data_IF_946982260823
#
_entry.id   IF_946982260823
#
_cell.length_a   1.000
_cell.length_b   1.000
_cell.length_c   1.000
_cell.angle_alpha   90.00
_cell.angle_beta   90.00
_cell.angle_gamma   90.00
#
_symmetry.space_group_name_H-M   'P 1'
#
loop_
_entity.id
_entity.type
_entity.pdbx_description
1 polymer ?
#
# COMPACT_ATOMS: atom_id res chain seq x y z
N UNK A 1 25.64 -10.90 -22.62
CA UNK A 1 24.19 -9.65 -22.71
C UNK A 1 24.20 -8.77 -21.20
N UNK A 2 24.45 -7.54 -20.20
CA UNK A 2 24.20 -6.83 -19.27
C UNK A 2 22.90 -6.06 -19.54
N UNK A 3 22.16 -7.09 -18.74
CA UNK A 3 20.78 -6.47 -18.89
C UNK A 3 20.95 -5.24 -17.95
N UNK A 4 20.53 -4.10 -18.64
CA UNK A 4 20.25 -2.98 -18.67
C UNK A 4 19.33 -2.30 -17.53
N UNK A 5 19.56 -2.28 -16.00
CA UNK A 5 18.53 -2.07 -14.84
C UNK A 5 17.96 -0.52 -15.64
N UNK A 6 16.32 -0.46 -15.48
CA UNK A 6 15.66 1.27 -15.73
C UNK A 6 15.85 1.84 -15.03
N UNK A 7 16.90 2.54 -15.45
CA UNK A 7 16.39 3.83 -15.23
C UNK A 7 15.64 4.94 -14.65
N UNK A 8 15.77 4.85 -13.10
CA UNK A 8 14.71 5.76 -12.26
C UNK A 8 14.49 7.25 -12.92
N UNK A 9 13.51 7.58 -13.66
CA UNK A 9 13.64 9.01 -14.34
C UNK A 9 14.00 10.02 -12.60
N UNK A 10 14.84 10.44 -12.53
CA UNK A 10 15.24 11.55 -11.75
C UNK A 10 14.51 12.56 -12.15
N UNK A 11 13.60 12.68 -11.80
CA UNK A 11 13.42 14.14 -11.30
C UNK A 11 14.11 15.09 -10.21
N UNK A 12 15.20 15.33 -10.08
CA UNK A 12 15.78 16.25 -9.05
C UNK A 12 14.37 17.26 -8.90
N UNK A 13 13.24 17.35 -7.75
CA UNK A 13 12.97 18.33 -7.17
C UNK A 13 13.87 18.39 -5.65
N UNK A 14 14.31 19.61 -5.64
CA UNK A 14 15.83 20.00 -4.54
C UNK A 14 15.13 19.31 -3.16
N UNK A 15 15.65 18.59 -2.57
CA UNK A 15 15.33 17.97 -1.13
C UNK A 15 14.61 19.31 -0.39
N UNK A 16 13.65 19.26 0.36
CA UNK A 16 12.95 20.62 1.27
C UNK A 16 13.78 20.52 2.37
N UNK A 17 14.39 21.06 2.89
CA UNK A 17 14.97 21.18 4.54
C UNK A 17 13.77 20.58 5.78
N UNK A 18 14.50 19.74 6.06
CA UNK A 18 13.53 19.00 7.27
C UNK A 18 12.66 20.65 8.03
N UNK A 19 13.15 20.92 8.58
CA UNK A 19 12.70 22.70 9.34
C UNK A 19 11.73 23.15 7.95
N UNK A 20 11.55 23.32 6.74
CA UNK A 20 10.80 24.57 6.03
C UNK A 20 9.59 23.15 5.54
N UNK A 21 9.62 21.72 5.75
CA UNK A 21 8.83 20.81 5.81
C UNK A 21 7.69 20.89 7.37
N UNK A 22 8.25 20.99 8.31
CA UNK A 22 7.91 21.45 9.99
C UNK A 22 6.99 22.43 9.93
N UNK A 23 7.76 23.97 9.31
CA UNK A 23 7.25 25.56 9.42
C UNK A 23 5.65 25.07 8.39
N UNK A 24 6.12 24.53 7.33
CA UNK A 24 4.54 24.12 6.43
C UNK A 24 3.79 23.80 6.92
N UNK A 25 4.14 22.16 7.54
CA UNK A 25 3.11 21.74 8.60
C UNK A 25 2.60 22.75 9.65
N UNK A 26 3.11 23.58 10.55
CA UNK A 26 2.57 24.69 11.11
C UNK A 26 2.03 25.44 10.80
N UNK A 27 2.00 25.99 9.71
CA UNK A 27 1.38 26.95 8.68
C UNK A 27 0.15 26.47 8.61
N UNK A 28 0.09 25.63 8.21
CA UNK A 28 -1.13 24.57 7.93
C UNK A 28 -1.93 24.25 9.19
N UNK A 29 -1.77 24.72 10.17
CA UNK A 29 -2.46 24.44 11.17
C UNK A 29 -2.12 23.63 12.22
N UNK A 30 -0.95 22.86 11.66
CA UNK A 30 -0.53 22.08 12.62
C UNK A 30 -0.25 20.11 11.82
N UNK A 31 -1.17 20.74 10.79
CA UNK A 31 -1.43 18.91 10.23
C UNK A 31 -1.17 19.54 8.48
N UNK A 32 -0.78 18.69 7.95
CA UNK A 32 -0.71 18.93 5.91
C UNK A 32 -1.32 17.40 5.47
N UNK A 33 -2.32 17.55 4.84
CA UNK A 33 -2.79 16.35 4.07
C UNK A 33 -2.10 16.01 2.49
N UNK A 34 -1.62 14.92 2.16
CA UNK A 34 -1.23 14.56 0.86
C UNK A 34 -2.18 13.25 0.38
N UNK A 35 -2.77 13.75 -0.90
CA UNK A 35 -3.42 12.91 -1.56
C UNK A 35 -2.27 12.00 -2.20
N UNK A 36 -2.36 10.50 -1.59
CA UNK A 36 -1.35 9.16 -2.61
C UNK A 36 -2.44 8.35 -3.32
N UNK A 37 -1.44 7.99 -4.60
CA UNK A 37 -2.18 7.24 -5.41
C UNK A 37 -0.90 5.78 -5.73
N UNK A 38 -1.32 5.10 -5.53
CA UNK A 38 -0.72 3.20 -5.92
C UNK A 38 -0.45 3.53 -7.59
N UNK A 39 1.03 3.47 -7.76
CA UNK A 39 1.08 3.38 -8.86
C UNK A 39 1.87 2.23 -9.30
N UNK A 40 2.53 1.61 -8.44
CA UNK A 40 2.71 -0.09 -8.37
C UNK A 40 2.18 -1.05 -7.51
N UNK A 41 1.93 -2.04 -8.04
CA UNK A 41 0.97 -3.54 -7.83
C UNK A 41 2.11 -4.34 -7.66
N UNK A 42 2.54 -4.76 -6.14
CA UNK A 42 2.47 -5.99 -6.51
C UNK A 42 1.77 -7.56 -5.82
N UNK A 43 2.06 -8.39 -6.75
CA UNK A 43 1.01 -9.42 -7.27
C UNK A 43 2.28 -10.59 -6.56
N UNK A 44 1.72 -11.34 -5.65
CA UNK A 44 2.48 -12.77 -5.71
C UNK A 44 1.38 -13.78 -5.95
N UNK A 45 1.33 -14.65 -6.68
CA UNK A 45 0.44 -15.85 -6.77
C UNK A 45 1.00 -16.89 -6.42
N UNK A 46 0.38 -17.80 -5.67
CA UNK A 46 0.41 -19.44 -5.58
C UNK A 46 -0.13 -20.52 -6.13
N UNK A 47 0.62 -21.25 -6.71
CA UNK A 47 -0.14 -22.46 -7.25
C UNK A 47 -0.16 -23.82 -6.95
N UNK A 48 -1.02 -24.32 -6.10
CA UNK A 48 -1.41 -25.78 -5.77
C UNK A 48 -1.72 -26.50 -6.79
N UNK A 49 -1.34 -27.43 -7.14
CA UNK A 49 -1.66 -29.10 -8.21
C UNK A 49 -2.50 -29.63 -7.05
N UNK A 50 -3.95 -30.04 -7.37
CA UNK A 50 -4.50 -30.06 -8.69
C UNK A 50 -5.50 -28.69 -8.93
N UNK A 51 -5.79 -27.84 -8.05
CA UNK A 51 -7.05 -27.15 -8.64
C UNK A 51 -7.04 -26.00 -7.73
N UNK A 52 -6.04 -25.49 -6.83
CA UNK A 52 -6.13 -24.43 -5.87
C UNK A 52 -5.13 -23.62 -6.10
N UNK A 53 -5.44 -22.05 -6.36
CA UNK A 53 -4.22 -21.35 -6.47
C UNK A 53 -5.09 -20.36 -5.84
N UNK A 54 -4.25 -19.33 -5.11
CA UNK A 54 -4.62 -18.24 -3.89
C UNK A 54 -3.56 -16.61 -4.95
N UNK A 55 -4.30 -16.07 -4.84
CA UNK A 55 -3.79 -14.83 -5.22
C UNK A 55 -3.94 -13.33 -4.10
N UNK A 56 -2.29 -13.04 -3.96
CA UNK A 56 -2.47 -11.93 -3.30
C UNK A 56 -1.93 -10.49 -3.95
N UNK A 57 -1.92 -9.12 -3.46
CA UNK A 57 -1.61 -8.26 -4.04
C UNK A 57 -1.71 -7.39 -3.07
N UNK A 58 -1.28 -6.37 -2.86
CA UNK A 58 -0.68 -5.33 -2.28
C UNK A 58 0.02 -4.17 -2.92
N UNK A 59 -0.35 -2.24 -2.40
CA UNK A 59 0.56 -1.37 -3.03
C UNK A 59 2.17 -1.67 -2.74
N UNK A 60 2.81 -1.70 -3.75
CA UNK A 60 4.39 -1.96 -3.70
C UNK A 60 4.78 -0.57 -3.93
N UNK A 61 4.44 0.52 -4.18
CA UNK A 61 4.41 2.07 -4.48
C UNK A 61 3.62 2.76 -4.28
N UNK A 62 3.34 3.59 -3.64
CA UNK A 62 2.39 5.27 -3.43
C UNK A 62 3.13 6.29 -3.94
N UNK A 63 2.62 7.41 -4.65
CA UNK A 63 3.11 8.60 -4.71
C UNK A 63 1.95 9.14 -4.82
N UNK A 64 2.75 10.39 -4.42
CA UNK A 64 1.66 12.34 -4.57
C UNK A 64 2.41 13.07 -4.64
N UNK A 65 2.06 14.26 -4.76
CA UNK A 65 2.17 14.96 -4.81
C UNK A 65 1.42 16.73 -4.40
N UNK A 66 1.61 17.55 -3.10
CA UNK A 66 1.34 18.28 -2.53
C UNK A 66 2.31 19.68 -2.16
N UNK A 67 1.87 20.73 -2.99
CA UNK A 67 2.48 22.12 -2.71
C UNK A 67 4.06 21.86 -3.37
N UNK A 68 3.87 20.93 -4.19
CA UNK A 68 6.02 20.67 -4.83
C UNK A 68 5.92 20.05 -3.85
N UNK A 69 6.01 19.66 -2.81
CA UNK A 69 6.29 18.38 -2.12
C UNK A 69 5.99 16.89 -2.66
N UNK A 70 6.86 16.19 -3.06
CA UNK A 70 6.80 14.87 -3.92
C UNK A 70 6.45 13.64 -2.68
N UNK A 71 5.95 13.16 -2.06
CA UNK A 71 5.84 11.87 -1.75
C UNK A 71 5.93 10.69 -2.37
N UNK A 72 6.69 9.71 -1.83
CA UNK A 72 7.17 8.23 -2.98
C UNK A 72 7.64 7.21 -1.48
N UNK A 73 6.33 6.16 -1.48
CA UNK A 73 6.37 5.49 0.00
C UNK A 73 6.39 3.93 -1.12
N UNK A 74 7.30 3.43 -0.79
CA UNK A 74 8.01 1.77 -1.44
C UNK A 74 7.45 1.19 -0.36
N UNK A 75 6.40 -0.08 -0.30
CA UNK A 75 6.67 -1.25 0.54
C UNK A 75 7.75 -2.37 0.53
N UNK A 76 7.77 -1.93 1.80
CA UNK A 76 9.51 -2.82 2.50
C UNK A 76 8.88 -4.33 3.18
N UNK A 77 7.73 -4.33 3.53
CA UNK A 77 7.56 -5.43 4.38
C UNK A 77 5.52 -5.78 3.91
N UNK A 78 5.80 -6.76 2.94
CA UNK A 78 4.30 -7.53 3.18
C UNK A 78 3.91 -8.14 4.31
N UNK A 79 2.09 -7.99 4.52
CA UNK A 79 1.61 -8.71 5.40
C UNK A 79 0.90 -9.94 4.77
N UNK A 80 1.02 -11.23 5.45
CA UNK A 80 0.81 -12.51 4.80
C UNK A 80 -0.69 -13.11 5.58
N UNK A 81 -1.94 -12.50 5.13
CA UNK A 81 -3.09 -13.76 6.18
C UNK A 81 -3.71 -15.17 5.21
N UNK A 82 -3.82 -15.54 5.81
CA UNK A 82 -4.85 -16.81 5.46
C UNK A 82 -6.23 -16.82 5.92
N UNK A 83 -7.10 -17.23 5.71
CA UNK A 83 -7.94 -17.60 6.27
C UNK A 83 -8.72 -19.16 5.58
N UNK A 84 -9.12 -19.90 6.22
CA UNK A 84 -9.65 -21.60 6.18
C UNK A 84 -11.31 -21.03 6.30
N UNK A 85 -11.87 -22.11 5.44
CA UNK A 85 -13.44 -22.05 5.48
C UNK A 85 -13.63 -23.43 5.26
N UNK A 86 -14.45 -24.10 5.95
CA UNK A 86 -15.00 -25.75 5.47
C UNK A 86 -15.77 -25.35 4.36
N UNK A 87 -16.07 -26.68 3.72
CA UNK A 87 -14.85 -27.80 3.62
C UNK A 87 -14.13 -27.98 3.44
N UNK A 88 -12.89 -26.80 2.50
CA UNK A 88 -11.78 -26.65 1.93
C UNK A 88 -11.19 -26.03 1.23
N UNK A 89 -11.78 -24.39 1.57
CA UNK A 89 -11.26 -23.03 0.83
C UNK A 89 -10.53 -22.43 1.75
N UNK A 90 -9.07 -22.03 1.01
CA UNK A 90 -8.50 -21.03 1.86
C UNK A 90 -8.34 -19.92 1.24
N UNK A 91 -8.97 -18.75 1.71
CA UNK A 91 -8.38 -17.27 1.38
C UNK A 91 -7.36 -16.84 1.75
N UNK A 92 -6.66 -16.41 0.45
CA UNK A 92 -5.17 -15.29 0.83
C UNK A 92 -5.94 -14.32 0.77
N UNK A 93 -4.80 -13.95 1.73
CA UNK A 93 -4.71 -11.86 1.59
C UNK A 93 -2.99 -11.46 1.71
N UNK A 94 -3.07 -9.89 1.12
CA UNK A 94 -1.86 -9.31 1.00
C UNK A 94 -1.79 -8.34 1.26
N UNK A 95 -1.14 -7.62 2.02
CA UNK A 95 -1.49 -6.04 2.51
C UNK A 95 0.11 -5.28 2.33
N UNK A 96 0.60 -4.07 2.33
CA UNK A 96 1.58 -3.78 3.15
C UNK A 96 1.71 -3.59 4.57
N UNK A 97 2.73 -4.26 5.29
CA UNK A 97 2.80 -4.18 6.22
C UNK A 97 3.67 -3.13 6.92
N UNK A 98 4.47 -2.84 6.40
CA UNK A 98 5.81 -1.40 6.46
C UNK A 98 5.98 -1.36 5.40
N UNK A 99 6.08 0.25 5.25
CA UNK A 99 6.68 0.94 4.45
C UNK A 99 7.31 2.04 4.80
N UNK A 100 8.48 2.30 3.39
CA UNK A 100 9.21 3.50 3.77
C UNK A 100 9.42 4.28 2.66
N UNK A 101 10.21 5.07 2.75
CA UNK A 101 9.88 6.27 1.18
C UNK A 101 10.35 7.78 1.72
N UNK A 102 9.93 8.63 1.40
CA UNK A 102 10.21 9.85 1.98
C UNK A 102 9.25 11.23 1.41
N UNK A 103 9.40 12.16 1.69
CA UNK A 103 8.35 13.45 1.57
C UNK A 103 9.68 14.36 1.44
N UNK A 104 9.50 14.99 0.40
CA UNK A 104 10.39 16.20 -0.31
C UNK A 104 12.15 15.94 0.22
N UNK A 105 12.16 14.67 0.41
CA UNK A 105 13.48 14.07 0.56
C UNK A 105 13.47 13.63 2.06
N UNK A 106 12.69 13.78 2.79
CA UNK A 106 12.53 13.58 4.40
C UNK A 106 12.09 12.17 4.56
N UNK A 107 12.62 11.17 5.34
CA UNK A 107 12.70 9.38 5.65
C UNK A 107 11.49 9.53 6.24
N UNK A 108 10.27 8.82 5.67
CA UNK A 108 9.27 8.34 6.54
C UNK A 108 9.34 6.88 6.58
N UNK A 109 9.38 6.18 7.99
CA UNK A 109 8.66 5.14 7.61
C UNK A 109 7.34 4.73 8.89
N UNK A 110 6.38 3.92 7.92
CA UNK A 110 5.08 3.57 8.06
C UNK A 110 4.70 2.28 8.38
N UNK A 111 4.10 1.77 9.60
CA UNK A 111 3.77 0.40 10.13
C UNK A 111 2.11 0.18 9.92
N UNK A 112 1.92 -0.87 9.46
CA UNK A 112 -0.09 -0.67 9.15
C UNK A 112 0.01 -1.10 10.74
N UNK A 113 -1.24 -0.12 11.09
CA UNK A 113 -2.01 -0.50 12.11
C UNK A 113 -3.40 -1.21 11.99
N UNK A 114 -3.79 -1.06 10.52
CA UNK A 114 -5.17 -1.40 10.52
C UNK A 114 -5.42 -2.23 8.91
N UNK A 115 -6.16 -3.51 9.08
CA UNK A 115 -5.69 -4.01 7.76
C UNK A 115 -7.39 -4.56 7.05
N UNK A 116 -7.78 -4.05 6.28
CA UNK A 116 -8.64 -4.14 5.51
C UNK A 116 -9.31 -5.22 5.02
N UNK A 117 -9.64 -6.49 5.32
CA UNK A 117 -10.43 -7.83 4.76
C UNK A 117 -12.06 -8.04 4.27
N UNK A 118 -11.75 -8.31 2.97
CA UNK A 118 -12.72 -8.38 2.56
C UNK A 118 -13.32 -9.99 2.02
N UNK A 119 -13.80 -10.58 1.98
CA UNK A 119 -14.74 -12.01 1.61
C UNK A 119 -15.91 -11.71 1.04
N UNK A 120 -15.16 -12.19 -0.47
CA UNK A 120 -16.49 -12.61 -0.97
C UNK A 120 -16.71 -13.99 -1.40
N UNK A 121 -18.24 -14.11 -1.61
CA UNK A 121 -18.18 -15.96 -1.90
C UNK A 121 -19.25 -16.17 -3.02
N UNK A 122 -19.55 -16.98 -3.62
CA UNK A 122 -20.13 -17.28 -4.73
C UNK A 122 -20.70 -18.96 -5.10
N UNK A 123 -21.55 -19.39 -5.19
CA UNK A 123 -22.03 -20.91 -5.49
C UNK A 123 -22.08 -20.91 -7.27
N UNK A 124 -21.33 -22.35 -7.36
CA UNK A 124 -21.03 -23.47 -6.56
C UNK A 124 -20.30 -23.66 -5.92
N UNK A 125 -18.62 -23.06 -6.26
CA UNK A 125 -17.88 -22.70 -6.01
C UNK A 125 -17.18 -21.05 -6.59
N UNK A 126 -16.22 -20.58 -5.44
CA UNK A 126 -15.15 -19.38 -5.33
C UNK A 126 -15.67 -18.35 -4.62
N UNK A 127 -15.23 -18.23 -3.60
CA UNK A 127 -14.66 -17.00 -2.83
C UNK A 127 -13.11 -16.51 -3.29
N UNK A 128 -12.79 -15.19 -2.98
CA UNK A 128 -11.78 -14.22 -2.44
C UNK A 128 -11.62 -13.63 -1.28
N UNK A 129 -10.71 -13.53 -1.38
CA UNK A 129 -9.78 -12.79 -0.06
C UNK A 129 -9.15 -11.51 -0.65
N UNK A 130 -9.89 -10.26 -0.17
CA UNK A 130 -8.96 -8.98 -0.55
C UNK A 130 -8.96 -8.18 0.67
N UNK A 131 -7.47 -8.30 0.47
CA UNK A 131 -6.87 -7.58 1.51
C UNK A 131 -6.09 -5.94 1.50
N UNK A 132 -6.26 -5.27 2.22
CA UNK A 132 -5.51 -3.97 1.73
C UNK A 132 -4.97 -3.61 3.27
N UNK A 133 -3.97 -2.49 3.55
CA UNK A 133 -3.98 -1.75 4.57
C UNK A 133 -4.45 -0.86 4.44
N UNK A 134 -5.62 -0.55 5.86
CA UNK A 134 -6.64 0.63 5.94
C UNK A 134 -5.86 1.42 6.64
N UNK A 135 -5.11 1.37 7.60
CA UNK A 135 -4.45 2.64 8.21
C UNK A 135 -3.23 2.04 8.58
N UNK A 136 -1.72 2.87 8.64
CA UNK A 136 -0.74 3.28 9.12
C UNK A 136 -0.22 4.51 9.50
N UNK A 137 0.75 3.87 10.61
CA UNK A 137 1.11 5.21 11.11
C UNK A 137 2.95 4.65 11.46
N UNK A 138 3.56 5.78 11.53
CA UNK A 138 4.75 5.94 11.96
C UNK A 138 5.26 7.74 11.83
N UNK A 139 6.47 7.52 11.58
CA UNK A 139 7.26 9.22 11.69
C UNK A 139 7.94 9.88 10.32
N UNK A 140 8.04 10.54 10.34
CA UNK A 140 9.03 11.53 9.24
C UNK A 140 10.17 12.25 10.24
N UNK A 141 11.06 11.78 10.34
CA UNK A 141 12.39 12.82 11.36
C UNK A 141 11.66 12.49 13.15
N UNK A 142 12.24 13.70 13.41
CA UNK A 142 11.94 13.65 14.73
C UNK A 142 10.62 14.29 15.86
N UNK A 143 9.76 14.97 14.33
CA UNK A 143 9.20 16.21 15.46
C UNK A 143 8.00 15.91 14.21
N UNK A 144 7.84 15.07 13.29
CA UNK A 144 5.98 14.57 12.63
C UNK A 144 6.10 13.29 12.64
N UNK A 145 4.66 13.14 13.28
CA UNK A 145 4.11 11.66 12.77
C UNK A 145 3.56 11.99 11.83
N UNK A 146 3.43 10.24 10.96
CA UNK A 146 3.02 10.59 9.73
C UNK A 146 1.47 9.09 9.81
N UNK A 147 0.28 9.50 9.50
CA UNK A 147 -0.61 8.56 9.74
C UNK A 147 -1.06 8.68 8.21
N UNK A 148 -0.96 7.75 7.44
CA UNK A 148 -1.70 7.16 6.67
C UNK A 148 -3.02 6.60 6.44
N UNK A 149 -4.02 6.80 5.63
CA UNK A 149 -5.50 6.14 5.52
C UNK A 149 -5.38 6.09 4.36
N UNK A 150 -6.30 4.63 4.01
CA UNK A 150 -6.77 4.54 2.42
C UNK A 150 -7.88 5.05 2.28
N UNK A 151 -8.15 5.66 1.41
CA UNK A 151 -9.53 6.07 1.01
C UNK A 151 -10.58 5.42 -0.44
N UNK A 152 -9.63 5.05 -1.40
CA UNK A 152 -10.30 3.80 -2.03
C UNK A 152 -9.46 2.74 -2.49
N UNK A 153 -10.09 1.37 -2.51
CA UNK A 153 -9.80 0.20 -2.76
C UNK A 153 -10.24 -0.39 -4.22
N UNK A 154 -8.70 -0.47 -4.58
CA UNK A 154 -8.88 -1.23 -6.30
C UNK A 154 -9.08 -3.18 -5.81
N UNK A 155 -10.12 -3.02 -6.87
CA UNK A 155 -10.16 -4.55 -6.93
C UNK A 155 -9.81 -5.18 -7.89
N UNK A 156 -9.44 -6.41 -8.64
CA UNK A 156 -9.29 -7.12 -9.53
C UNK A 156 -9.72 -8.45 -9.19
N UNK A 157 -10.14 -9.09 -10.37
CA UNK A 157 -10.73 -10.54 -10.28
C UNK A 157 -10.18 -11.03 -11.48
N UNK A 158 -9.32 -12.04 -11.48
CA UNK A 158 -9.51 -13.22 -12.94
C UNK A 158 -10.28 -13.89 -12.28
N UNK A 159 -10.72 -14.45 -13.69
CA UNK A 159 -11.86 -15.85 -13.91
C UNK A 159 -10.53 -17.11 -14.67
N UNK A 160 -10.88 -18.17 -14.73
CA UNK A 160 -10.09 -19.36 -15.11
C UNK A 160 -10.90 -20.46 -14.96
N UNK A 161 -11.06 -21.77 -15.99
CA UNK A 161 -11.68 -22.34 -16.15
C UNK A 161 -10.99 -23.94 -15.18
N UNK A 162 -11.14 -24.79 -14.75
CA UNK A 162 -12.16 -25.29 -14.68
C UNK A 162 -12.98 -25.55 -12.95
N UNK A 163 -12.06 -24.08 -12.24
CA UNK A 163 -12.56 -23.48 -11.14
C UNK A 163 -12.13 -22.27 -10.63
N UNK A 164 -13.03 -20.93 -10.30
CA UNK A 164 -12.84 -19.81 -10.58
C UNK A 164 -12.44 -18.78 -10.25
N UNK A 165 -10.99 -18.44 -10.96
CA UNK A 165 -10.38 -17.08 -10.53
C UNK A 165 -9.97 -16.83 -9.07
N UNK A 166 -9.09 -15.64 -8.96
CA UNK A 166 -8.43 -15.05 -7.77
C UNK A 166 -8.51 -14.02 -7.66
N UNK A 167 -9.07 -13.36 -6.77
CA UNK A 167 -9.05 -11.70 -6.32
C UNK A 167 -7.62 -10.90 -5.88
N UNK A 168 -7.57 -9.77 -6.33
CA UNK A 168 -6.71 -9.16 -5.76
C UNK A 168 -7.11 -7.92 -5.26
N UNK A 169 -6.56 -7.52 -4.02
CA UNK A 169 -6.87 -6.24 -3.41
C UNK A 169 -5.93 -5.34 -3.37
N UNK A 170 -5.84 -3.58 -3.04
CA UNK A 170 -5.07 -3.20 -2.68
C UNK A 170 -5.56 -2.02 -2.36
N UNK A 171 -4.78 -1.36 -1.63
CA UNK A 171 -5.11 0.45 -1.31
C UNK A 171 -4.71 1.21 -2.84
N UNK A 172 -5.45 1.55 -3.31
CA UNK A 172 -5.64 2.36 -4.76
C UNK A 172 -5.68 3.91 -4.39
N UNK A 173 -5.60 4.30 -3.53
CA UNK A 173 -5.65 6.03 -2.83
C UNK A 173 -6.00 5.79 -1.66
N UNK A 174 -4.67 6.91 -1.25
CA UNK A 174 -4.79 7.09 0.34
C UNK A 174 -4.33 8.34 0.81
N UNK A 175 -4.61 8.98 2.06
CA UNK A 175 -4.61 10.58 2.27
C UNK A 175 -3.15 10.16 3.35
N UNK A 176 -2.07 10.51 3.27
CA UNK A 176 -1.28 10.89 4.11
C UNK A 176 -1.18 12.34 4.62
N UNK A 177 -1.47 11.91 6.55
CA UNK A 177 -1.57 13.53 6.90
C UNK A 177 0.05 13.11 7.98
N UNK A 178 0.43 14.31 7.88
CA UNK A 178 1.85 14.92 8.77
C UNK A 178 1.33 15.53 9.53
N UNK A 179 1.18 15.15 11.15
CA UNK A 179 0.77 16.21 12.31
C UNK A 179 2.47 16.25 13.40
N UNK A 180 2.20 17.43 13.65
CA UNK A 180 3.39 18.13 14.85
C UNK A 180 3.05 16.89 15.85
N UNK A 181 4.01 16.46 16.33
CA UNK A 181 4.46 15.74 18.07
C UNK A 181 4.71 16.96 18.54
N UNK A 182 3.70 17.46 19.68
CA UNK A 182 3.60 17.94 20.66
C UNK A 182 4.70 17.64 21.59
#
# INVERSE_FOLDING_TARGET
MVEEAPSVPGGAHEPIPYEALVDLVRENGGQLRIDLSTIEVGKERKWRIPYLGYGRAWAKRIQGTCNGILVDLVTTEVGRGRKWTFPYIGYGFGWAKSMRGDAGGNEIVLTAKKVGLEKKWGFPYFGYGFGWTQEMSGECGGQLKADLSTTDVRRHRKWGFPYFGYGFGWADKCTLTLTLKE
#
